data_IF_051722187747
#
_entry.id   IF_051722187747
#
_cell.length_a   1.000
_cell.length_b   1.000
_cell.length_c   1.000
_cell.angle_alpha   90.00
_cell.angle_beta   90.00
_cell.angle_gamma   90.00
#
_symmetry.space_group_name_H-M   'P 1'
#
loop_
_entity.id
_entity.type
_entity.pdbx_description
1 polymer ?
#
# COMPACT_ATOMS: atom_id res chain seq x y z
N UNK A 1 7.39 -5.10 -14.14
CA UNK A 1 6.97 -3.77 -13.36
C UNK A 1 7.07 -2.58 -13.81
N UNK A 2 8.56 -1.78 -14.66
CA UNK A 2 9.16 -0.78 -15.63
C UNK A 2 7.87 -0.77 -16.57
N UNK A 3 8.41 -2.30 -17.48
CA UNK A 3 7.40 -2.28 -18.51
C UNK A 3 6.17 -1.90 -18.37
N UNK A 4 5.19 -2.08 -17.19
CA UNK A 4 3.96 -2.09 -17.11
C UNK A 4 4.09 -0.46 -16.66
N UNK A 5 4.60 0.54 -16.64
CA UNK A 5 4.45 1.55 -16.29
C UNK A 5 4.64 2.13 -15.16
N UNK A 6 4.70 1.58 -14.02
CA UNK A 6 5.26 1.86 -12.41
C UNK A 6 6.29 2.06 -11.63
N UNK A 7 6.13 3.74 -11.49
CA UNK A 7 7.58 4.90 -11.48
C UNK A 7 7.33 4.57 -9.74
N UNK A 8 6.68 4.21 -8.69
CA UNK A 8 6.89 4.08 -7.37
C UNK A 8 6.46 2.41 -7.17
N UNK A 9 7.09 1.91 -5.94
CA UNK A 9 6.44 0.57 -5.30
C UNK A 9 6.83 0.84 -4.00
N UNK A 10 5.86 0.80 -3.10
CA UNK A 10 5.81 0.28 -1.53
C UNK A 10 6.24 -1.15 -1.30
N UNK A 11 7.54 -0.94 -0.34
CA UNK A 11 8.52 -1.74 0.26
C UNK A 11 8.62 -2.24 1.41
N UNK A 12 7.39 -1.46 2.52
CA UNK A 12 7.84 -1.47 3.94
C UNK A 12 6.48 -2.79 4.15
N UNK A 13 6.44 -3.71 4.03
CA UNK A 13 6.35 -5.19 4.00
C UNK A 13 6.86 -6.04 5.19
N UNK A 14 5.82 -7.15 5.67
CA UNK A 14 6.27 -8.07 6.29
C UNK A 14 7.58 -9.28 5.61
N UNK A 15 7.74 -9.16 4.06
CA UNK A 15 8.10 -9.80 3.22
C UNK A 15 9.93 -9.16 2.90
N UNK A 16 9.84 -7.99 3.07
CA UNK A 16 11.18 -7.77 2.77
C UNK A 16 12.65 -8.20 2.62
N UNK A 17 12.65 -8.68 4.16
CA UNK A 17 13.84 -9.56 4.29
C UNK A 17 13.50 -11.00 4.18
N UNK A 18 12.53 -11.35 3.27
CA UNK A 18 12.41 -13.06 3.75
C UNK A 18 13.30 -13.61 3.57
N UNK A 19 14.74 -13.52 2.74
CA UNK A 19 15.90 -14.23 2.20
C UNK A 19 16.86 -13.87 3.59
N UNK A 20 16.49 -12.77 4.17
CA UNK A 20 17.41 -12.43 5.50
C UNK A 20 17.12 -13.62 6.60
N UNK A 21 16.28 -13.94 6.71
CA UNK A 21 16.06 -15.17 7.53
C UNK A 21 16.47 -16.28 7.40
N UNK A 22 17.37 -17.06 6.22
CA UNK A 22 17.88 -17.68 5.85
C UNK A 22 19.32 -17.51 6.04
N UNK A 23 19.97 -16.66 4.91
CA UNK A 23 21.51 -16.91 4.91
C UNK A 23 21.75 -15.23 4.57
N UNK A 24 21.01 -14.43 3.82
CA UNK A 24 21.02 -13.21 3.05
C UNK A 24 21.55 -11.98 3.22
N UNK A 25 21.19 -11.84 4.94
CA UNK A 25 20.80 -10.76 5.96
C UNK A 25 20.27 -9.68 4.82
N UNK A 26 21.21 -8.55 5.31
CA UNK A 26 20.35 -7.47 4.51
C UNK A 26 21.14 -7.20 3.39
N UNK A 27 21.61 -8.22 2.23
CA UNK A 27 21.84 -7.80 1.28
C UNK A 27 20.79 -7.99 0.12
N UNK A 28 19.77 -8.87 0.13
CA UNK A 28 18.56 -9.29 -0.56
C UNK A 28 17.72 -7.97 -0.40
N UNK A 29 17.53 -7.07 0.93
CA UNK A 29 16.74 -5.89 1.35
C UNK A 29 17.30 -4.88 0.32
N UNK A 30 18.83 -4.64 0.59
CA UNK A 30 19.35 -3.34 -0.50
C UNK A 30 19.24 -4.08 -1.77
N UNK A 31 19.53 -5.50 -2.44
CA UNK A 31 19.62 -5.76 -3.84
C UNK A 31 17.87 -5.34 -4.62
N UNK A 32 16.40 -5.33 -3.31
CA UNK A 32 15.59 -5.18 -3.79
C UNK A 32 15.57 -3.30 -3.95
N UNK A 33 15.89 -2.95 -3.19
CA UNK A 33 15.67 -0.89 -3.23
C UNK A 33 16.85 -0.54 -4.65
N UNK A 34 17.65 -1.59 -4.37
CA UNK A 34 18.47 -1.21 -5.88
C UNK A 34 18.13 -1.13 -7.15
N UNK A 35 17.69 -2.83 -7.53
CA UNK A 35 17.08 -2.80 -8.49
C UNK A 35 15.79 -2.25 -8.56
N UNK A 36 14.61 -1.93 -8.16
CA UNK A 36 14.10 -0.68 -7.99
C UNK A 36 14.48 0.66 -8.95
N UNK A 37 15.16 1.22 -7.82
CA UNK A 37 16.03 2.00 -8.35
C UNK A 37 16.66 2.29 -9.58
N UNK A 38 16.90 1.37 -10.13
CA UNK A 38 17.91 1.41 -11.32
C UNK A 38 16.99 1.42 -12.44
N UNK A 39 15.91 0.94 -12.38
CA UNK A 39 14.54 1.06 -13.40
C UNK A 39 13.80 1.95 -12.85
N UNK A 40 14.24 3.16 -12.33
CA UNK A 40 13.63 4.29 -12.26
C UNK A 40 12.26 4.19 -11.65
N UNK A 41 12.16 3.03 -10.55
CA UNK A 41 11.01 2.94 -9.66
C UNK A 41 11.33 3.38 -8.51
N UNK A 42 10.87 4.11 -7.68
CA UNK A 42 11.33 4.70 -6.36
C UNK A 42 10.45 3.69 -5.27
N UNK A 43 11.63 3.33 -4.64
CA UNK A 43 10.64 1.99 -3.05
C UNK A 43 10.09 3.81 -2.41
N UNK A 44 9.20 3.21 -1.81
CA UNK A 44 8.69 3.85 -0.37
C UNK A 44 8.79 2.94 0.56
N UNK A 45 9.17 3.59 1.72
CA UNK A 45 8.70 2.93 3.06
C UNK A 45 9.45 1.96 3.50
N UNK A 46 10.92 2.36 3.02
CA UNK A 46 12.29 1.22 3.65
C UNK A 46 13.12 2.09 3.38
N UNK A 47 14.72 1.85 4.25
CA UNK A 47 15.83 2.41 4.14
C UNK A 47 17.20 1.86 4.66
N UNK A 48 17.91 2.69 4.99
CA UNK A 48 19.10 2.47 5.42
C UNK A 48 19.33 2.55 7.09
N UNK A 49 18.11 3.68 7.41
CA UNK A 49 17.60 2.96 9.03
C UNK A 49 16.59 3.70 9.21
N UNK A 50 15.65 4.03 10.58
CA UNK A 50 14.18 4.87 10.40
C UNK A 50 14.24 5.90 9.87
N UNK A 51 15.46 6.88 9.89
CA UNK A 51 14.95 8.11 9.28
C UNK A 51 15.26 8.22 7.73
N UNK A 52 15.56 7.18 7.25
CA UNK A 52 15.41 7.14 5.86
C UNK A 52 14.47 6.28 5.12
N UNK A 53 13.81 5.63 6.02
CA UNK A 53 12.53 4.54 5.74
C UNK A 53 11.09 5.25 6.14
N UNK A 54 11.57 6.32 6.57
CA UNK A 54 10.52 7.32 6.89
C UNK A 54 10.22 8.65 5.53
N UNK A 55 11.12 8.85 4.87
CA UNK A 55 11.19 9.62 4.23
C UNK A 55 10.23 9.95 3.32
N UNK A 56 9.56 10.48 2.74
CA UNK A 56 8.51 10.62 2.04
C UNK A 56 8.77 10.92 0.30
N UNK A 57 8.14 9.49 -0.60
CA UNK A 57 8.96 9.95 -2.06
C UNK A 57 7.88 11.33 -2.54
N UNK A 58 8.58 11.75 -3.31
CA UNK A 58 7.55 13.11 -4.12
C UNK A 58 7.39 13.05 -5.53
N UNK A 59 6.15 12.17 -6.14
CA UNK A 59 6.30 12.41 -7.54
C UNK A 59 5.65 13.88 -8.26
N UNK A 60 5.97 15.13 -9.31
CA UNK A 60 5.40 16.01 -9.70
C UNK A 60 4.53 15.66 -11.11
N UNK A 61 3.27 15.67 -11.38
CA UNK A 61 2.64 15.28 -12.25
C UNK A 61 1.67 16.88 -12.19
N UNK A 62 2.13 17.05 -13.48
CA UNK A 62 1.16 18.78 -14.18
C UNK A 62 1.28 19.67 -12.96
N UNK A 63 2.28 20.09 -12.43
CA UNK A 63 2.54 21.08 -11.65
C UNK A 63 2.33 20.49 -10.02
N UNK A 64 1.75 19.47 -9.51
CA UNK A 64 0.95 18.84 -8.51
C UNK A 64 1.79 18.11 -7.74
N UNK A 65 2.83 18.28 -6.38
CA UNK A 65 3.23 17.08 -6.33
C UNK A 65 2.67 16.63 -4.96
N UNK A 66 2.45 15.11 -5.30
CA UNK A 66 1.86 13.78 -4.58
C UNK A 66 3.21 13.37 -3.89
N UNK A 67 2.94 13.19 -2.26
CA UNK A 67 3.91 12.64 -2.17
C UNK A 67 3.22 11.20 -0.94
N UNK A 68 4.54 10.43 -1.42
CA UNK A 68 4.08 8.82 -0.75
C UNK A 68 4.79 8.51 0.72
N UNK A 69 3.81 7.95 1.55
CA UNK A 69 4.83 7.03 2.60
C UNK A 69 4.15 5.79 2.80
N UNK A 70 5.06 4.91 3.53
CA UNK A 70 4.61 3.53 3.46
C UNK A 70 4.93 3.37 4.91
N UNK A 71 4.62 2.36 5.81
CA UNK A 71 4.60 1.66 6.22
C UNK A 71 4.00 0.81 6.93
N UNK A 72 4.76 -0.48 7.63
CA UNK A 72 4.35 -1.91 7.96
C UNK A 72 4.38 -2.12 9.41
N UNK A 73 3.61 -3.06 9.94
CA UNK A 73 3.21 -3.34 11.43
C UNK A 73 3.74 -4.59 11.87
N UNK A 74 3.75 -5.58 10.86
CA UNK A 74 3.35 -7.16 11.16
C UNK A 74 4.16 -7.68 11.56
N UNK A 75 5.99 -7.77 11.09
CA UNK A 75 7.00 -8.19 11.14
C UNK A 75 7.66 -7.40 11.73
N UNK A 76 8.12 -7.61 13.19
CA UNK A 76 9.44 -6.80 14.09
C UNK A 76 10.55 -7.09 13.10
N UNK A 77 10.70 -8.35 12.70
CA UNK A 77 12.54 -8.63 12.09
C UNK A 77 12.74 -7.46 11.18
N UNK A 78 11.81 -7.19 10.30
CA UNK A 78 11.64 -6.48 9.24
C UNK A 78 11.95 -4.32 9.81
N UNK A 79 11.76 -4.35 10.82
CA UNK A 79 11.53 -2.74 11.24
C UNK A 79 13.05 -2.29 11.22
N UNK A 80 12.99 -1.04 10.43
CA UNK A 80 14.14 -0.36 10.79
C UNK A 80 14.43 0.65 12.06
N UNK A 81 15.68 0.66 12.57
CA UNK A 81 15.68 1.63 13.55
C UNK A 81 16.74 2.29 13.18
N UNK A 82 17.50 3.27 14.46
CA UNK A 82 18.54 4.15 14.07
C UNK A 82 19.61 3.76 13.46
N UNK A 83 20.09 2.13 13.71
CA UNK A 83 21.06 2.06 12.85
C UNK A 83 21.64 0.68 11.86
N UNK A 84 19.96 -0.01 12.15
CA UNK A 84 19.26 -1.19 11.41
C UNK A 84 18.71 -0.79 10.27
N UNK A 85 18.69 -1.19 8.90
CA UNK A 85 18.05 -1.37 7.64
C UNK A 85 17.19 -1.97 8.05
N UNK A 86 15.76 -1.33 7.46
CA UNK A 86 14.39 -2.16 7.58
C UNK A 86 13.53 -1.17 6.92
N UNK A 87 11.86 -1.12 7.07
CA UNK A 87 11.01 -0.79 6.55
C UNK A 87 10.49 0.32 7.90
N UNK A 88 10.10 1.34 7.45
CA UNK A 88 9.14 2.20 8.51
C UNK A 88 7.85 1.57 9.29
N UNK A 89 7.98 1.47 10.21
CA UNK A 89 6.99 1.08 11.13
C UNK A 89 5.63 1.92 11.61
N UNK A 90 4.90 0.99 11.07
CA UNK A 90 3.49 1.66 11.24
C UNK A 90 2.98 1.36 12.96
N UNK A 91 3.15 2.58 13.46
CA UNK A 91 2.79 2.98 14.83
C UNK A 91 2.02 4.50 14.82
N UNK A 92 1.16 4.64 15.79
CA UNK A 92 0.70 6.43 16.07
C UNK A 92 1.46 7.23 15.61
N UNK A 93 2.63 7.03 16.11
CA UNK A 93 3.80 8.28 16.72
C UNK A 93 4.08 8.36 14.73
N UNK A 94 5.18 7.45 14.73
CA UNK A 94 5.98 7.20 13.01
C UNK A 94 4.46 7.54 12.12
N UNK A 95 3.24 7.49 11.56
CA UNK A 95 2.11 7.48 11.26
C UNK A 95 2.09 8.96 11.00
N UNK A 96 2.17 9.72 12.10
CA UNK A 96 1.73 11.26 12.22
C UNK A 96 2.95 11.28 12.05
N UNK A 97 4.23 11.65 12.22
CA UNK A 97 5.47 11.99 11.56
C UNK A 97 6.03 12.15 10.24
N UNK A 98 5.28 11.12 9.94
CA UNK A 98 6.13 10.61 8.08
C UNK A 98 4.39 11.49 7.54
N UNK A 99 3.49 11.31 7.80
CA UNK A 99 2.25 12.16 7.34
C UNK A 99 2.38 13.65 7.21
N UNK A 100 3.31 14.83 8.00
CA UNK A 100 3.31 15.60 8.51
C UNK A 100 4.48 16.15 8.31
N UNK A 101 5.74 15.13 7.98
CA UNK A 101 6.82 15.34 6.58
C UNK A 101 6.52 15.54 5.37
N UNK A 102 5.90 14.41 4.80
CA UNK A 102 5.07 14.25 3.88
C UNK A 102 4.37 15.67 2.96
N UNK A 103 3.73 16.07 4.30
CA UNK A 103 2.92 17.62 3.76
C UNK A 103 3.93 18.50 3.60
N UNK A 104 5.01 18.98 4.44
CA UNK A 104 5.77 20.09 3.81
C UNK A 104 6.19 20.24 2.53
N UNK A 105 6.27 18.93 2.14
CA UNK A 105 7.14 18.59 0.41
C UNK A 105 6.12 18.19 -1.21
N UNK A 106 4.56 18.41 -0.30
CA UNK A 106 3.65 17.63 -1.68
C UNK A 106 2.36 18.96 -1.64
N UNK A 107 1.67 18.61 -2.15
CA UNK A 107 0.25 18.97 -2.25
C UNK A 107 -0.27 18.03 -1.68
N UNK A 108 -0.41 16.56 -2.32
CA UNK A 108 -1.28 15.84 -1.98
C UNK A 108 -0.77 14.54 -1.15
N UNK A 109 -0.89 14.15 0.03
CA UNK A 109 -0.33 13.03 0.50
C UNK A 109 -1.47 11.64 0.48
N UNK A 110 -0.99 10.51 0.25
CA UNK A 110 -1.11 9.51 -0.02
C UNK A 110 -0.34 8.44 1.05
N UNK A 111 -0.96 7.64 1.59
CA UNK A 111 -0.77 7.00 2.48
C UNK A 111 -1.01 5.49 2.29
N UNK A 112 0.48 4.55 2.18
CA UNK A 112 0.27 3.41 1.89
C UNK A 112 0.67 2.10 2.89
N UNK A 113 -0.27 2.01 4.29
CA UNK A 113 -0.10 0.65 5.05
C UNK A 113 -0.18 -0.22 4.77
N UNK A 114 0.59 -1.28 5.39
CA UNK A 114 1.17 -2.37 5.37
C UNK A 114 0.21 -3.04 6.51
N UNK A 115 -1.03 -3.67 6.01
CA UNK A 115 -1.97 -3.56 7.80
C UNK A 115 -2.77 -4.85 8.06
N UNK A 116 -3.47 -5.25 9.12
CA UNK A 116 -4.69 -5.84 9.42
C UNK A 116 -3.82 -7.10 9.07
N UNK A 117 -5.21 -8.57 9.41
CA UNK A 117 -4.77 -9.90 9.15
C UNK A 117 -5.14 -9.95 7.96
N UNK A 118 -4.03 -11.08 7.65
CA UNK A 118 -4.05 -11.77 6.18
C UNK A 118 -5.66 -12.84 6.43
N UNK A 119 -6.23 -12.96 4.56
CA UNK A 119 -7.39 -13.47 4.66
C UNK A 119 -8.63 -13.05 5.03
N UNK A 120 -8.91 -11.59 5.74
CA UNK A 120 -9.63 -11.16 6.71
C UNK A 120 -9.82 -10.13 5.81
N UNK A 121 -11.95 -10.18 5.38
CA UNK A 121 -12.32 -9.46 4.54
C UNK A 121 -12.45 -7.77 4.68
N UNK A 122 -13.20 -7.96 6.15
CA UNK A 122 -13.67 -7.06 7.08
C UNK A 122 -12.22 -6.42 7.80
N UNK A 123 -12.00 -4.82 7.94
CA UNK A 123 -11.35 -4.03 8.57
C UNK A 123 -11.20 -4.42 9.60
N UNK A 124 -10.36 -4.71 10.63
CA UNK A 124 -10.49 -4.55 11.82
C UNK A 124 -10.42 -3.51 12.69
N UNK A 125 -10.56 -3.19 14.54
CA UNK A 125 -11.13 -1.85 14.71
C UNK A 125 -9.29 -1.58 14.63
N UNK A 126 -8.47 -1.84 14.70
CA UNK A 126 -7.02 -1.38 14.66
C UNK A 126 -6.67 -0.65 12.74
N UNK A 127 -7.09 -1.15 12.48
CA UNK A 127 -6.88 -0.26 11.05
C UNK A 127 -7.91 0.93 10.83
N UNK A 128 -9.41 0.48 11.52
CA UNK A 128 -10.19 1.62 11.81
C UNK A 128 -9.45 2.73 12.41
N UNK A 129 -9.03 2.90 13.79
CA UNK A 129 -8.19 3.72 14.44
C UNK A 129 -6.93 4.38 13.90
N UNK A 130 -6.45 3.23 12.82
CA UNK A 130 -5.16 3.82 12.23
C UNK A 130 -5.68 4.66 10.64
N UNK A 131 -6.92 4.53 10.28
CA UNK A 131 -6.99 5.20 9.52
C UNK A 131 -7.60 6.28 9.39
N UNK A 132 -8.50 6.96 10.69
CA UNK A 132 -8.89 7.87 10.92
C UNK A 132 -7.74 8.71 11.66
N UNK A 133 -6.67 8.13 12.30
CA UNK A 133 -5.41 8.85 12.53
C UNK A 133 -4.42 9.50 11.84
N UNK A 134 -4.85 8.70 10.27
CA UNK A 134 -4.47 8.59 8.80
C UNK A 134 -4.73 10.07 8.51
N UNK A 135 -5.96 10.38 8.74
CA UNK A 135 -7.19 11.05 8.10
C UNK A 135 -6.67 12.52 9.27
N UNK A 136 -6.95 12.28 10.46
CA UNK A 136 -6.66 13.33 11.10
C UNK A 136 -4.80 14.31 11.12
N UNK A 137 -4.17 13.43 10.72
CA UNK A 137 -2.80 13.46 10.42
C UNK A 137 -2.96 14.52 9.07
N UNK A 138 -3.45 14.39 8.52
CA UNK A 138 -3.90 15.36 7.02
C UNK A 138 -3.46 14.65 5.75
N UNK A 139 -4.17 12.98 5.95
CA UNK A 139 -3.40 12.51 4.49
C UNK A 139 -4.77 12.83 3.65
N UNK A 140 -4.81 12.49 2.37
CA UNK A 140 -5.27 12.90 1.35
C UNK A 140 -6.26 11.79 1.07
N UNK A 141 -5.48 10.71 0.76
CA UNK A 141 -6.07 9.35 0.86
C UNK A 141 -4.99 8.20 0.77
N UNK A 142 -5.49 7.17 1.74
CA UNK A 142 -5.16 6.30 2.53
C UNK A 142 -5.22 4.33 1.27
N UNK A 143 -4.62 4.05 0.99
CA UNK A 143 -4.80 2.93 0.32
C UNK A 143 -3.44 1.71 0.71
N UNK A 144 -4.36 1.16 1.64
CA UNK A 144 -3.55 -0.18 2.36
C UNK A 144 -3.69 -1.24 1.49
N UNK A 145 -2.95 -2.69 2.00
CA UNK A 145 -2.75 -3.91 1.33
C UNK A 145 -2.18 -4.47 2.53
N UNK A 146 -1.59 -5.75 2.61
CA UNK A 146 -1.43 -7.04 3.22
C UNK A 146 -2.20 -8.18 3.31
N UNK A 147 -3.40 -7.89 3.14
CA UNK A 147 -4.25 -9.01 3.66
C UNK A 147 -5.04 -9.85 2.62
N UNK A 148 -4.41 -9.70 1.59
CA UNK A 148 -4.39 -10.60 0.50
C UNK A 148 -5.43 -10.95 -0.15
N UNK A 149 -6.91 -10.33 0.12
CA UNK A 149 -8.00 -10.58 -0.10
C UNK A 149 -8.63 -8.78 -0.19
N UNK A 150 -9.71 -8.37 -1.13
CA UNK A 150 -10.23 -6.97 -0.90
C UNK A 150 -11.02 -6.89 0.09
N UNK A 151 -10.69 -5.31 1.06
CA UNK A 151 -11.25 -5.25 1.73
C UNK A 151 -12.32 -3.88 1.37
N UNK A 152 -13.13 -3.62 2.58
CA UNK A 152 -13.69 -2.04 2.39
C UNK A 152 -12.94 -0.82 1.80
N UNK A 153 -13.92 -0.11 1.70
CA UNK A 153 -14.20 1.26 1.39
C UNK A 153 -14.72 2.26 2.69
N UNK A 154 -14.10 3.21 2.83
CA UNK A 154 -14.83 3.99 3.53
C UNK A 154 -14.27 5.50 3.11
N UNK A 155 -15.37 6.20 3.64
CA UNK A 155 -14.98 7.87 3.71
C UNK A 155 -15.03 7.82 5.30
N UNK A 156 -13.88 9.10 5.35
CA UNK A 156 -13.38 9.92 6.96
C UNK A 156 -13.08 10.99 6.42
N UNK A 157 -14.45 12.09 7.14
CA UNK A 157 -14.14 13.45 6.99
C UNK A 157 -14.24 14.20 5.55
N UNK A 158 -14.51 13.67 4.49
CA UNK A 158 -14.00 13.53 3.07
C UNK A 158 -12.91 13.47 2.50
N UNK A 159 -12.09 11.62 3.28
CA UNK A 159 -10.87 11.49 2.63
C UNK A 159 -11.28 9.95 2.44
N UNK A 160 -10.69 9.59 1.19
CA UNK A 160 -11.16 8.24 0.85
C UNK A 160 -9.83 7.31 2.06
N UNK A 161 -10.37 5.74 2.25
CA UNK A 161 -9.97 4.90 2.39
C UNK A 161 -10.25 3.63 2.04
N UNK A 162 -9.29 3.20 1.15
CA UNK A 162 -9.77 1.81 0.69
C UNK A 162 -8.46 0.58 1.80
N UNK A 163 -9.17 0.05 2.59
CA UNK A 163 -8.75 -1.46 3.06
C UNK A 163 -7.87 -2.12 3.00
N UNK A 164 -7.75 -2.63 1.82
CA UNK A 164 -7.09 -3.71 1.11
C UNK A 164 -7.41 -3.98 -0.01
N UNK A 165 -6.30 -4.02 -1.54
CA UNK A 165 -7.12 -4.11 -2.75
C UNK A 165 -6.57 -5.81 -3.44
N UNK A 166 -6.46 -6.72 -2.67
CA UNK A 166 -6.51 -7.85 -2.87
C UNK A 166 -4.98 -7.85 -3.46
N UNK A 167 -4.72 -9.14 -4.23
CA UNK A 167 -3.56 -9.55 -4.64
C UNK A 167 -3.34 -8.67 -6.42
N UNK A 168 -2.39 -8.41 -7.03
CA UNK A 168 -2.18 -8.23 -8.02
C UNK A 168 -1.11 -8.93 -8.52
N UNK A 169 0.57 -9.16 -8.35
CA UNK A 169 1.07 -10.29 -9.53
C UNK A 169 1.14 -10.95 -7.71
N UNK A 170 0.54 -12.36 -8.13
CA UNK A 170 1.09 -13.33 -6.77
C UNK A 170 1.46 -15.12 -6.96
N UNK A 171 2.03 -15.50 -6.45
CA UNK A 171 1.67 -16.95 -6.29
C UNK A 171 1.04 -18.43 -5.87
N UNK A 172 0.14 -17.27 -4.64
CA UNK A 172 -0.83 -17.70 -4.19
C UNK A 172 -2.41 -18.21 -4.61
N UNK A 173 -2.07 -19.30 -5.10
CA UNK A 173 -3.05 -19.93 -5.95
C UNK A 173 -3.85 -21.21 -5.25
N UNK A 174 -4.04 -20.90 -4.34
CA UNK A 174 -5.02 -22.29 -3.39
C UNK A 174 -6.27 -21.62 -2.96
N UNK A 175 -6.34 -20.52 -3.57
CA UNK A 175 -8.08 -20.28 -2.93
C UNK A 175 -8.32 -18.79 -3.81
N UNK A 176 -9.29 -19.20 -4.67
CA UNK A 176 -9.74 -17.93 -5.78
C UNK A 176 -9.82 -16.46 -5.16
N UNK A 177 -10.14 -16.13 -3.99
CA UNK A 177 -10.06 -14.81 -3.54
C UNK A 177 -8.74 -13.94 -3.41
N UNK A 178 -7.57 -15.05 -3.39
CA UNK A 178 -5.76 -15.16 -3.35
C UNK A 178 -5.85 -14.35 -4.63
N UNK A 179 -6.45 -15.32 -5.87
CA UNK A 179 -6.49 -14.79 -7.21
C UNK A 179 -7.04 -13.46 -7.85
N UNK A 180 -7.45 -12.31 -6.67
CA UNK A 180 -8.64 -11.94 -6.74
C UNK A 180 -8.07 -10.29 -6.28
N UNK A 181 -7.98 -8.98 -7.36
CA UNK A 181 -7.75 -8.08 -6.73
C UNK A 181 -8.35 -7.27 -7.47
N UNK A 182 -8.15 -5.43 -7.16
CA UNK A 182 -8.70 -4.58 -7.67
C UNK A 182 -7.05 -3.67 -7.91
N UNK A 183 -7.24 -2.92 -9.34
CA UNK A 183 -6.73 -2.05 -9.92
C UNK A 183 -7.09 -0.46 -9.32
N UNK A 184 -6.89 0.14 -8.39
CA UNK A 184 -7.55 1.37 -8.02
C UNK A 184 -7.00 2.72 -8.82
N UNK A 185 -7.50 3.40 -9.60
CA UNK A 185 -7.11 4.49 -10.29
C UNK A 185 -8.11 5.20 -9.86
N UNK A 186 -7.03 6.50 -9.68
CA UNK A 186 -7.91 8.02 -9.14
C UNK A 186 -7.88 8.73 -9.85
N UNK A 187 -8.47 9.71 -9.87
CA UNK A 187 -8.32 10.95 -10.92
C UNK A 187 -8.32 12.24 -10.05
N UNK A 188 -7.36 13.05 -10.35
CA UNK A 188 -7.66 14.46 -9.58
C UNK A 188 -7.76 15.28 -10.81
N UNK A 189 -7.85 16.26 -10.36
CA UNK A 189 -8.29 18.13 -10.88
C UNK A 189 -7.12 18.83 -9.82
N UNK A 190 -6.09 19.43 -10.33
CA UNK A 190 -5.48 19.66 -9.29
C UNK A 190 -4.79 19.07 -7.93
N UNK A 191 -5.12 19.57 -6.87
CA UNK A 191 -5.41 18.68 -5.93
C UNK A 191 -6.12 17.88 -5.24
N UNK A 192 -7.82 18.27 -5.68
CA UNK A 192 -8.59 17.74 -5.38
C UNK A 192 -8.60 16.30 -6.01
N UNK A 193 -9.79 15.33 -5.50
CA UNK A 193 -9.78 13.49 -5.77
C UNK A 193 -11.38 13.75 -6.43
N UNK A 194 -11.07 13.98 -7.62
CA UNK A 194 -12.59 14.32 -8.37
C UNK A 194 -13.32 12.50 -8.53
N UNK A 195 -13.12 11.43 -8.66
CA UNK A 195 -13.33 10.36 -9.16
C UNK A 195 -12.29 9.08 -8.65
N UNK A 196 -13.24 8.11 -8.29
CA UNK A 196 -12.13 6.89 -8.73
C UNK A 196 -12.63 5.67 -9.27
N UNK A 197 -12.33 4.55 -9.79
CA UNK A 197 -12.35 3.76 -10.61
C UNK A 197 -11.66 2.51 -9.96
N UNK A 198 -12.45 1.12 -10.11
CA UNK A 198 -12.12 -0.08 -8.92
C UNK A 198 -12.29 -1.07 -10.39
N UNK A 199 -10.97 -1.37 -10.93
CA UNK A 199 -10.81 -2.15 -12.36
C UNK A 199 -10.28 -3.82 -11.47
N UNK A 200 -11.70 -4.60 -11.52
CA UNK A 200 -11.19 -5.99 -10.88
C UNK A 200 -10.04 -6.74 -11.92
N UNK A 201 -9.34 -7.50 -11.16
CA UNK A 201 -8.36 -8.50 -11.89
C UNK A 201 -8.31 -9.64 -10.90
N UNK A 202 -7.76 -10.52 -12.60
CA UNK A 202 -7.74 -12.06 -11.86
C UNK A 202 -6.30 -12.53 -12.06
N UNK A 203 -5.27 -13.32 -11.56
CA UNK A 203 -4.25 -13.76 -11.37
C UNK A 203 -4.35 -15.66 -11.55
N UNK A 204 -3.55 -15.62 -12.76
CA UNK A 204 -3.70 -17.25 -13.06
C UNK A 204 -2.91 -17.76 -12.45
N UNK A 205 -2.88 -19.00 -12.23
CA UNK A 205 -2.00 -20.01 -11.93
C UNK A 205 -0.32 -19.69 -11.97
N UNK A 206 -0.45 -19.09 -13.91
CA UNK A 206 1.36 -18.74 -14.05
C UNK A 206 1.56 -17.40 -13.62
N UNK A 207 1.02 -16.87 -12.94
CA UNK A 207 1.39 -15.33 -12.50
C UNK A 207 0.28 -14.30 -13.51
N UNK A 208 -0.05 -14.80 -14.75
CA UNK A 208 -0.48 -13.67 -15.63
C UNK A 208 -1.74 -12.98 -14.95
N UNK A 209 -1.41 -11.70 -15.00
CA UNK A 209 -2.29 -10.78 -14.48
C UNK A 209 -3.59 -10.12 -15.88
N UNK A 210 -5.16 -10.46 -15.54
CA UNK A 210 -5.89 -10.16 -16.41
C UNK A 210 -6.88 -9.20 -16.21
N UNK A 211 -7.86 -8.08 -16.59
CA UNK A 211 -8.77 -7.65 -15.85
C UNK A 211 -10.06 -8.77 -16.39
N UNK A 212 -10.78 -8.97 -14.48
CA UNK A 212 -11.60 -9.76 -14.73
C UNK A 212 -12.80 -9.81 -15.57
N UNK A 213 -13.41 -10.75 -15.92
CA UNK A 213 -14.97 -10.99 -16.87
C UNK A 213 -15.80 -10.56 -15.96
N UNK A 214 -16.91 -10.05 -16.30
CA UNK A 214 -18.09 -9.19 -16.06
C UNK A 214 -18.26 -9.86 -14.86
N UNK A 215 -18.61 -11.57 -14.46
CA UNK A 215 -19.24 -12.11 -13.53
C UNK A 215 -17.95 -11.89 -12.21
N UNK A 216 -17.22 -12.31 -12.20
CA UNK A 216 -15.87 -11.92 -11.90
C UNK A 216 -15.83 -10.71 -11.29
N UNK A 217 -15.97 -9.62 -11.88
CA UNK A 217 -15.78 -8.58 -11.45
C UNK A 217 -16.98 -8.09 -10.37
N UNK A 218 -18.00 -8.42 -11.14
CA UNK A 218 -19.29 -8.44 -10.08
C UNK A 218 -19.12 -8.72 -8.52
N UNK A 219 -18.73 -9.76 -8.58
CA UNK A 219 -18.74 -10.98 -7.28
C UNK A 219 -16.78 -10.23 -6.86
N UNK A 220 -16.16 -9.27 -7.09
CA UNK A 220 -15.13 -8.82 -6.01
C UNK A 220 -15.64 -7.40 -5.90
N UNK A 221 -16.49 -6.48 -6.68
CA UNK A 221 -16.96 -5.56 -6.24
C UNK A 221 -17.90 -5.66 -5.48
N UNK A 222 -19.33 -6.99 -5.34
CA UNK A 222 -20.07 -7.19 -4.23
C UNK A 222 -19.28 -7.29 -3.04
N UNK A 223 -18.22 -7.79 -2.54
CA UNK A 223 -17.29 -8.00 -1.66
C UNK A 223 -16.94 -7.09 -1.28
N UNK A 224 -16.33 -5.85 -1.86
CA UNK A 224 -16.03 -4.47 -1.40
C UNK A 224 -17.12 -3.61 -0.97
N UNK A 225 -18.26 -3.70 -1.24
CA UNK A 225 -19.71 -3.37 -1.48
C UNK A 225 -19.99 -3.45 0.14
N UNK A 226 -20.48 -4.80 0.02
CA UNK A 226 -20.61 -5.73 1.63
C UNK A 226 -19.97 -5.17 3.14
N UNK A 227 -18.61 -5.22 2.81
CA UNK A 227 -17.41 -4.92 3.72
C UNK A 227 -17.57 -3.51 4.10
N UNK A 228 -17.70 -3.13 2.78
CA UNK A 228 -18.15 -1.13 3.29
C UNK A 228 -19.28 -1.01 3.71
N UNK A 229 -20.60 -0.95 3.78
CA UNK A 229 -21.84 -1.30 4.53
C UNK A 229 -22.06 -1.75 5.60
N UNK A 230 -21.08 -2.89 6.11
CA UNK A 230 -20.73 -3.41 7.34
C UNK A 230 -19.97 -2.24 8.68
N UNK A 231 -19.39 -1.69 7.45
CA UNK A 231 -18.50 -0.46 8.66
C UNK A 231 -19.25 0.19 9.20
N UNK A 232 -18.77 0.60 11.04
CA UNK A 232 -19.68 1.20 11.93
C UNK A 232 -19.89 2.57 11.26
#
# INVERSE_FOLDING_TARGET
MERAGFDLMSVATNHIKNCGISNCGDRAFFDTLDNLTRVGIAPVGAGENLHDAMQPVVREVNGVRFGFVSLGQLEPRVFADEDEPGIAVLNEENLISAIEAARQVSDVVIVIPHWGPEDVPQPNWSQRDLARLAVDAGADLVVGNHTHVVQAIQEIDGVKVFYGLGNFIFDQNWALDHQQGVILKVTYQGTEMIDYELIPTHVDFDGLVHIAGEVEALEILNRIDEASRSLP
#
